data_IF_009693105606
#
_entry.id   IF_009693105606
#
_cell.length_a   1.000
_cell.length_b   1.000
_cell.length_c   1.000
_cell.angle_alpha   90.00
_cell.angle_beta   90.00
_cell.angle_gamma   90.00
#
_symmetry.space_group_name_H-M   'P 1'
#
loop_
_entity.id
_entity.type
_entity.pdbx_description
1 polymer ?
#
# COMPACT_ATOMS: atom_id res chain seq x y z
N UNK A 1 -3.46 -4.39 -8.89
CA UNK A 1 -2.80 -3.05 -8.69
C UNK A 1 -2.25 -2.88 -9.36
N UNK A 2 -2.48 -1.78 -9.94
CA UNK A 2 -1.64 -2.07 -11.43
C UNK A 2 -1.34 -0.57 -12.03
N UNK A 3 -1.26 0.24 -10.96
CA UNK A 3 -0.45 1.74 -10.81
C UNK A 3 -0.34 2.24 -9.80
N UNK A 4 0.47 3.82 -10.01
CA UNK A 4 0.52 4.67 -8.63
C UNK A 4 -1.19 4.91 -8.12
N UNK A 5 -1.00 5.21 -6.82
CA UNK A 5 -2.51 5.79 -6.53
C UNK A 5 -3.54 4.92 -6.52
N UNK A 6 -3.39 3.90 -7.45
CA UNK A 6 -4.65 3.05 -7.38
C UNK A 6 -5.07 2.22 -6.16
N UNK A 7 -4.51 1.79 -5.38
CA UNK A 7 -4.90 1.16 -3.71
C UNK A 7 -3.76 1.59 -2.84
N UNK A 8 -4.36 2.35 -1.99
CA UNK A 8 -3.71 2.69 -0.56
C UNK A 8 -4.03 1.23 0.18
N UNK A 9 -3.05 0.87 0.88
CA UNK A 9 -3.52 0.00 2.48
C UNK A 9 -3.22 1.15 3.80
N UNK A 10 -3.96 0.65 4.37
CA UNK A 10 -4.08 1.28 5.46
C UNK A 10 -3.71 0.55 6.99
N UNK A 11 -3.51 0.46 7.90
CA UNK A 11 -3.69 0.07 9.45
C UNK A 11 -3.46 1.32 10.66
N UNK A 12 -3.79 0.72 11.77
CA UNK A 12 -3.84 1.58 13.05
C UNK A 12 -2.55 0.31 13.85
N UNK A 13 -1.63 0.63 14.10
CA UNK A 13 -0.42 0.05 14.96
C UNK A 13 -0.73 0.68 16.19
N UNK A 14 -1.38 0.22 17.47
CA UNK A 14 -1.35 0.11 18.91
C UNK A 14 0.11 -0.03 19.69
N UNK A 15 0.62 1.43 20.35
CA UNK A 15 1.79 1.51 20.67
C UNK A 15 1.55 2.34 22.10
N UNK A 16 0.34 1.95 22.35
CA UNK A 16 0.14 2.56 23.97
C UNK A 16 0.57 2.59 25.45
N UNK A 17 1.48 1.50 25.11
CA UNK A 17 3.01 1.35 26.27
C UNK A 17 3.70 2.23 26.04
N UNK A 18 4.37 2.63 24.69
CA UNK A 18 5.34 4.23 24.81
C UNK A 18 4.36 5.14 24.85
N UNK A 19 3.38 5.55 24.83
CA UNK A 19 2.30 6.94 24.91
C UNK A 19 3.35 8.21 26.04
N UNK A 20 3.78 7.87 27.09
CA UNK A 20 4.12 8.85 28.16
C UNK A 20 5.26 9.83 27.51
N UNK A 21 6.49 8.60 27.07
CA UNK A 21 7.68 8.87 26.53
C UNK A 21 7.16 9.87 24.85
N UNK A 22 6.31 9.69 24.54
CA UNK A 22 6.00 10.01 22.89
C UNK A 22 4.70 11.07 23.21
N UNK A 23 4.71 12.14 23.88
CA UNK A 23 3.85 13.21 24.04
C UNK A 23 2.11 12.57 23.87
N UNK A 24 1.91 11.78 24.40
CA UNK A 24 0.24 10.91 24.84
C UNK A 24 0.20 10.03 23.22
N UNK A 25 1.32 9.92 22.15
CA UNK A 25 0.82 9.27 21.49
C UNK A 25 0.66 7.95 21.55
N UNK A 26 -0.67 7.28 20.74
CA UNK A 26 -0.81 5.65 21.62
C UNK A 26 -1.12 5.17 20.12
N UNK A 27 -1.35 5.56 19.27
CA UNK A 27 -1.65 5.16 17.58
C UNK A 27 -0.97 5.38 16.67
N UNK A 28 0.12 4.47 15.72
CA UNK A 28 0.77 5.25 14.44
C UNK A 28 -0.55 4.83 13.30
N UNK A 29 -0.97 5.72 12.47
CA UNK A 29 -1.57 5.48 11.23
C UNK A 29 -0.29 5.35 10.50
N UNK A 30 -0.25 4.08 9.84
CA UNK A 30 0.36 3.45 8.77
C UNK A 30 -0.66 3.37 7.78
N UNK A 31 0.14 4.46 6.31
CA UNK A 31 -0.39 3.84 4.78
C UNK A 31 0.49 3.83 4.28
N UNK A 32 0.36 2.82 3.21
CA UNK A 32 1.20 2.39 1.97
C UNK A 32 0.69 3.17 0.86
N UNK A 33 1.33 2.82 -0.17
CA UNK A 33 1.08 3.09 -1.79
C UNK A 33 1.33 1.15 -2.25
N UNK A 34 0.78 0.83 -2.43
CA UNK A 34 0.63 -0.73 -2.74
C UNK A 34 1.14 -1.30 -4.27
N UNK A 35 1.26 -0.62 -4.75
CA UNK A 35 1.97 -0.19 -5.98
C UNK A 35 3.20 -0.11 -6.00
N UNK A 36 3.73 1.25 -5.93
CA UNK A 36 5.30 2.10 -5.36
C UNK A 36 5.92 1.44 -3.90
N UNK A 37 5.05 0.88 -2.87
CA UNK A 37 5.49 0.59 -1.59
C UNK A 37 6.04 2.16 -0.93
N UNK A 38 5.23 3.32 -1.37
CA UNK A 38 5.57 4.16 -0.78
C UNK A 38 4.96 4.57 0.19
N UNK A 39 5.74 4.82 1.63
CA UNK A 39 4.53 4.28 2.80
C UNK A 39 4.43 5.66 3.67
N UNK A 40 3.29 6.00 4.40
CA UNK A 40 3.27 7.45 5.41
C UNK A 40 3.20 6.99 6.75
N UNK A 41 3.64 7.39 7.96
CA UNK A 41 3.20 7.03 9.06
C UNK A 41 3.04 7.92 9.84
N UNK A 42 1.76 8.96 10.56
CA UNK A 42 1.20 9.87 11.74
C UNK A 42 0.63 9.16 12.67
N UNK A 43 1.52 9.75 13.88
CA UNK A 43 1.44 9.58 15.29
C UNK A 43 -0.26 10.19 15.90
N UNK A 44 -1.18 8.91 16.51
CA UNK A 44 -1.93 9.71 16.96
C UNK A 44 -1.96 9.31 18.10
N UNK A 45 -3.24 10.19 18.97
CA UNK A 45 -3.40 10.46 20.43
C UNK A 45 -4.71 9.50 21.18
N UNK A 46 -5.46 9.07 19.86
CA UNK A 46 -6.58 8.22 19.75
C UNK A 46 -7.23 7.55 18.40
N UNK A 47 -7.79 6.91 18.55
CA UNK A 47 -8.72 6.37 17.10
C UNK A 47 -9.50 6.18 16.95
N UNK A 48 -10.58 7.57 16.72
CA UNK A 48 -11.39 8.35 16.57
C UNK A 48 -11.78 8.47 15.07
N UNK A 49 -12.62 7.92 14.52
CA UNK A 49 -12.75 8.16 13.28
C UNK A 49 -12.61 9.90 12.75
N UNK A 50 -12.61 10.75 13.29
CA UNK A 50 -12.13 12.14 13.31
C UNK A 50 -10.70 12.22 13.44
N UNK A 51 -10.26 11.51 14.32
CA UNK A 51 -8.39 11.97 13.85
C UNK A 51 -7.58 10.98 13.02
N UNK A 52 -8.41 10.23 12.34
CA UNK A 52 -8.02 9.09 11.73
C UNK A 52 -8.16 9.87 10.21
N UNK A 53 -9.59 10.67 10.06
CA UNK A 53 -9.97 11.18 8.85
C UNK A 53 -9.01 12.58 8.41
N UNK A 54 -8.64 13.05 9.87
CA UNK A 54 -7.76 14.29 9.87
C UNK A 54 -6.71 14.01 9.63
N UNK A 55 -5.69 13.16 9.95
CA UNK A 55 -4.86 12.34 9.57
C UNK A 55 -4.39 12.19 7.80
N UNK A 56 -5.61 11.48 7.42
CA UNK A 56 -6.15 10.98 6.10
C UNK A 56 -5.66 12.61 5.33
N UNK A 57 -6.35 13.42 5.60
CA UNK A 57 -6.36 15.27 5.05
C UNK A 57 -4.95 15.53 4.91
N UNK A 58 -4.45 15.36 6.03
CA UNK A 58 -2.96 15.93 6.49
C UNK A 58 -1.65 14.87 5.50
N UNK A 59 -1.95 13.98 5.21
CA UNK A 59 -0.90 12.86 3.66
C UNK A 59 -1.61 13.22 2.96
N UNK A 60 -2.42 13.66 2.14
CA UNK A 60 -3.04 14.02 1.41
C UNK A 60 -2.84 15.41 0.73
N UNK A 61 -2.97 16.05 1.88
CA UNK A 61 -2.06 17.61 1.53
C UNK A 61 -0.86 17.91 1.42
N UNK A 62 -0.15 17.04 2.10
CA UNK A 62 1.43 17.21 2.10
C UNK A 62 1.91 16.38 0.98
N UNK A 63 1.14 15.48 0.32
CA UNK A 63 2.21 14.42 -0.48
C UNK A 63 1.90 15.11 -1.92
N UNK A 64 0.37 15.85 -1.88
CA UNK A 64 -0.23 15.86 -2.77
C UNK A 64 -0.86 14.73 -4.32
N UNK A 65 -0.66 13.41 -3.16
CA UNK A 65 -1.31 11.91 -3.59
C UNK A 65 -2.85 11.91 -2.58
N UNK A 66 -3.20 10.81 -3.54
CA UNK A 66 -4.55 10.47 -3.04
C UNK A 66 -4.96 9.27 -4.12
N UNK A 67 -5.34 8.10 -3.23
CA UNK A 67 -5.99 6.92 -4.02
C UNK A 67 -7.27 7.28 -4.07
N UNK A 68 -7.29 6.32 -5.27
CA UNK A 68 -7.99 6.03 -6.43
C UNK A 68 -9.50 4.91 -4.77
N UNK A 69 -8.83 4.34 -4.47
CA UNK A 69 -9.45 3.12 -3.41
C UNK A 69 -8.46 2.89 -2.10
N UNK A 70 -8.94 3.00 -0.67
CA UNK A 70 -8.24 2.66 0.41
C UNK A 70 -9.28 1.55 0.89
N UNK A 71 -8.14 0.40 1.11
CA UNK A 71 -8.19 -1.05 2.01
C UNK A 71 -7.69 -0.79 3.03
N UNK A 72 -8.87 -1.11 3.78
CA UNK A 72 -8.48 -1.19 5.22
C UNK A 72 -9.35 -2.65 6.35
N UNK A 73 -8.80 -2.59 7.24
CA UNK A 73 -10.11 -3.63 8.11
C UNK A 73 -11.00 -2.86 8.20
N UNK A 74 -11.96 -3.69 8.78
CA UNK A 74 -13.63 -3.37 9.23
C UNK A 74 -13.30 -2.79 10.29
N UNK A 75 -12.75 -1.80 10.64
CA UNK A 75 -13.02 -1.23 11.78
C UNK A 75 -13.58 -0.19 12.21
N UNK A 76 -14.02 0.22 13.46
CA UNK A 76 -15.08 1.33 13.13
C UNK A 76 -14.30 2.48 12.73
N UNK A 77 -12.41 2.78 13.61
CA UNK A 77 -12.17 3.96 13.13
C UNK A 77 -11.55 4.46 11.96
N UNK A 78 -12.13 3.41 10.68
CA UNK A 78 -12.01 3.59 9.17
C UNK A 78 -13.40 3.92 8.55
N UNK A 79 -14.66 2.68 9.14
CA UNK A 79 -15.70 3.00 8.65
C UNK A 79 -16.75 3.63 9.80
N UNK A 80 -16.32 5.36 9.69
CA UNK A 80 -17.30 5.93 9.85
C UNK A 80 -17.50 7.28 8.85
N UNK A 81 -17.89 8.12 9.30
CA UNK A 81 -18.81 9.30 8.40
C UNK A 81 -17.66 10.24 7.99
N UNK A 82 -16.95 10.67 8.91
CA UNK A 82 -15.71 11.17 8.97
C UNK A 82 -14.56 10.80 7.93
N UNK A 83 -14.18 9.45 7.80
CA UNK A 83 -13.08 8.83 7.05
C UNK A 83 -13.84 8.78 5.52
N UNK A 84 -15.36 8.50 5.53
CA UNK A 84 -16.21 8.80 3.85
C UNK A 84 -16.18 9.67 3.53
N UNK A 85 -16.14 11.06 4.03
CA UNK A 85 -15.65 12.71 3.97
C UNK A 85 -14.84 12.99 3.11
N UNK A 86 -13.78 12.28 3.56
CA UNK A 86 -12.36 12.17 3.01
C UNK A 86 -12.60 11.90 1.47
N UNK A 87 -13.46 11.53 0.40
CA UNK A 87 -13.73 11.33 -0.28
C UNK A 87 -12.55 10.26 -1.31
N UNK A 88 -12.57 8.93 -0.17
CA UNK A 88 -11.41 8.10 -1.15
C UNK A 88 -12.83 7.06 -1.11
N UNK A 89 -12.77 5.67 -2.03
CA UNK A 89 -13.37 4.33 -2.02
C UNK A 89 -12.99 3.75 -0.79
N UNK A 90 -13.84 3.53 0.77
CA UNK A 90 -13.26 2.17 1.55
C UNK A 90 -13.40 1.20 0.65
N UNK A 91 -12.73 -0.10 0.76
CA UNK A 91 -12.90 -1.40 0.80
C UNK A 91 -12.24 -2.46 1.73
N UNK A 92 -12.78 -3.28 2.04
CA UNK A 92 -12.14 -4.23 2.53
C UNK A 92 -12.36 -5.55 2.16
N UNK A 93 -11.78 -6.45 1.71
CA UNK A 93 -11.29 -7.92 1.75
C UNK A 93 -10.62 -9.02 2.46
N UNK A 94 -11.36 -10.07 1.90
CA UNK A 94 -10.43 -11.20 3.31
C UNK A 94 -9.75 -11.86 2.92
N UNK A 95 -8.72 -10.92 1.57
CA UNK A 95 -7.54 -11.65 0.59
C UNK A 95 -6.33 -11.46 1.41
N UNK A 96 -5.75 -12.38 1.98
CA UNK A 96 -4.40 -13.02 2.20
C UNK A 96 -3.33 -11.78 1.74
N UNK A 97 -3.52 -11.72 0.52
CA UNK A 97 -2.26 -10.92 -0.14
C UNK A 97 -1.82 -9.67 0.31
N UNK A 98 -3.44 -9.02 0.16
CA UNK A 98 -3.41 -7.45 0.68
C UNK A 98 -2.99 -7.03 2.11
N UNK A 99 -3.35 -7.60 2.85
CA UNK A 99 -2.97 -7.16 4.72
C UNK A 99 -1.17 -7.91 3.90
N UNK A 100 -0.88 -8.88 3.74
CA UNK A 100 0.36 -8.96 3.61
C UNK A 100 1.46 -7.67 2.91
N UNK A 101 1.08 -6.40 2.46
CA UNK A 101 2.29 -5.74 2.09
C UNK A 101 1.70 -4.69 3.32
N UNK A 102 0.88 -3.97 3.89
CA UNK A 102 0.92 -3.36 5.06
C UNK A 102 1.24 -3.61 6.20
N UNK A 103 1.25 -5.41 6.80
CA UNK A 103 1.82 -5.86 7.96
C UNK A 103 3.13 -6.19 7.61
N UNK A 104 3.73 -6.16 6.04
CA UNK A 104 5.36 -6.17 6.22
C UNK A 104 5.88 -4.67 6.10
N UNK A 105 5.31 -3.46 5.88
CA UNK A 105 5.70 -2.64 5.97
C UNK A 105 5.62 -2.45 8.22
N UNK A 106 4.30 -2.31 8.75
CA UNK A 106 4.28 -2.04 9.89
C UNK A 106 5.15 -2.96 10.33
N UNK A 107 5.50 -4.48 9.98
CA UNK A 107 6.84 -5.45 11.22
C UNK A 107 8.22 -4.61 10.43
N UNK A 108 8.41 -3.94 9.35
CA UNK A 108 9.68 -3.08 8.72
C UNK A 108 9.75 -2.02 10.23
N UNK A 109 8.34 -1.31 10.27
CA UNK A 109 9.13 -0.21 10.85
C UNK A 109 8.88 -0.29 12.28
N UNK A 110 8.46 -1.23 12.72
CA UNK A 110 8.32 -2.16 14.21
C UNK A 110 9.98 -2.06 14.17
N UNK A 111 10.30 -2.96 13.53
CA UNK A 111 12.12 -3.49 13.58
C UNK A 111 13.11 -2.08 13.85
N UNK A 112 12.91 -1.35 13.25
CA UNK A 112 13.42 -0.19 12.68
C UNK A 112 13.47 0.98 14.12
N UNK A 113 12.28 1.03 14.93
CA UNK A 113 11.94 1.19 16.01
C UNK A 113 12.56 0.45 17.17
N UNK A 114 12.64 -0.65 17.12
CA UNK A 114 13.28 -1.09 18.49
C UNK A 114 14.45 -1.35 18.22
N UNK A 115 15.14 -1.38 16.92
CA UNK A 115 16.63 -1.48 17.02
C UNK A 115 17.00 0.20 17.35
N UNK A 116 16.24 1.05 17.41
CA UNK A 116 16.70 2.30 17.38
C UNK A 116 16.61 2.12 18.70
N UNK A 117 15.56 1.89 19.61
CA UNK A 117 15.44 1.85 21.06
C UNK A 117 16.63 1.04 22.04
N UNK A 118 16.95 -0.16 21.42
CA UNK A 118 18.06 -0.69 22.06
C UNK A 118 19.44 0.46 21.85
N UNK A 119 19.45 1.06 20.95
CA UNK A 119 20.66 1.62 20.29
C UNK A 119 21.06 2.70 20.87
N UNK A 120 19.95 3.16 21.34
CA UNK A 120 20.12 4.49 21.90
C UNK A 120 20.12 4.52 23.58
N UNK A 121 19.33 3.35 24.23
CA UNK A 121 18.97 3.23 25.29
C UNK A 121 17.34 4.03 25.68
N UNK A 122 16.29 4.25 24.73
CA UNK A 122 15.21 5.27 25.12
C UNK A 122 14.18 4.13 24.53
N UNK A 123 12.86 5.00 24.89
CA UNK A 123 11.66 4.42 24.28
C UNK A 123 11.29 5.57 23.66
N UNK A 124 11.86 6.85 23.41
CA UNK A 124 11.37 7.69 22.73
C UNK A 124 11.77 7.98 21.03
N UNK A 125 10.08 7.76 20.66
CA UNK A 125 10.04 7.43 19.15
C UNK A 125 10.16 8.86 18.18
N UNK A 126 9.28 9.64 19.10
CA UNK A 126 8.19 10.62 17.96
C UNK A 126 9.68 11.51 17.12
N UNK A 127 10.40 12.16 17.80
CA UNK A 127 11.42 12.87 17.15
C UNK A 127 11.90 12.14 16.08
N UNK A 128 12.13 10.86 16.07
CA UNK A 128 12.60 10.09 14.69
C UNK A 128 11.97 9.41 13.52
N UNK A 129 10.69 9.62 13.79
CA UNK A 129 9.40 9.00 13.36
C UNK A 129 9.60 9.26 12.03
N UNK A 130 9.70 10.56 11.16
CA UNK A 130 9.57 10.99 10.00
C UNK A 130 11.21 10.39 9.19
N UNK A 131 11.96 10.28 9.95
CA UNK A 131 13.53 9.77 9.48
C UNK A 131 13.42 8.64 9.24
N UNK A 132 12.66 7.52 9.85
CA UNK A 132 12.48 6.50 9.74
C UNK A 132 11.49 5.76 8.44
N UNK A 133 10.86 6.78 8.11
CA UNK A 133 9.63 6.79 6.94
C UNK A 133 10.54 7.17 5.94
N UNK A 134 11.43 8.46 6.19
CA UNK A 134 11.96 8.81 5.06
C UNK A 134 13.49 7.90 4.40
N UNK A 135 14.16 7.40 5.44
CA UNK A 135 14.78 6.50 4.92
C UNK A 135 14.33 4.95 4.56
N UNK A 136 12.89 4.68 5.12
CA UNK A 136 12.00 3.43 4.02
C UNK A 136 12.17 4.16 2.81
N UNK A 137 11.70 5.24 2.46
CA UNK A 137 10.94 5.45 1.19
C UNK A 137 12.43 5.46 0.23
N UNK A 138 13.22 5.89 0.99
CA UNK A 138 14.98 5.81 0.06
C UNK A 138 15.70 4.38 -0.02
N UNK A 139 15.17 3.31 0.31
CA UNK A 139 15.58 2.35 0.33
C UNK A 139 15.02 1.95 -0.38
N UNK A 140 16.17 0.94 -1.56
CA UNK A 140 15.79 -0.54 -2.29
C UNK A 140 14.89 -1.42 -2.00
N UNK A 141 14.08 -1.51 -2.36
CA UNK A 141 13.28 -2.65 -2.38
C UNK A 141 13.06 -3.96 -3.21
N UNK A 142 13.25 -5.32 -2.96
CA UNK A 142 13.73 -6.11 -3.76
C UNK A 142 12.56 -6.76 -4.54
N UNK A 143 11.05 -6.28 -4.58
CA UNK A 143 10.43 -6.71 -5.49
C UNK A 143 9.78 -5.91 -6.19
N UNK A 144 9.94 -4.51 -6.19
CA UNK A 144 10.38 -3.03 -6.91
C UNK A 144 11.54 -2.75 -7.85
N UNK A 145 12.71 -3.52 -7.28
CA UNK A 145 13.88 -3.06 -8.01
C UNK A 145 14.00 -1.87 -7.67
N UNK A 146 13.76 -0.92 -7.07
CA UNK A 146 13.79 0.72 -6.61
C UNK A 146 13.39 0.85 -5.57
N UNK A 147 14.11 2.22 -5.59
CA UNK A 147 13.09 3.06 -3.88
C UNK A 147 11.91 3.47 -4.19
N UNK A 148 11.30 3.20 -2.79
CA UNK A 148 9.55 3.77 -2.62
C UNK A 148 9.48 4.79 -3.62
N UNK A 149 10.45 6.36 -3.67
CA UNK A 149 10.88 8.07 -3.82
C UNK A 149 10.71 7.58 -5.58
N UNK A 150 12.03 6.62 -5.93
CA UNK A 150 11.83 6.49 -7.41
C UNK A 150 10.24 5.91 -8.25
N UNK A 151 9.73 4.85 -7.49
CA UNK A 151 8.67 4.07 -8.02
C UNK A 151 7.47 5.19 -8.23
N UNK A 152 7.37 6.02 -6.75
CA UNK A 152 6.39 6.82 -6.95
C UNK A 152 6.42 7.96 -8.27
N UNK A 153 6.72 8.04 -8.76
CA UNK A 153 7.09 8.65 -10.04
C UNK A 153 6.44 8.23 -11.55
N UNK A 154 5.88 8.75 -11.76
CA UNK A 154 4.73 8.07 -13.09
C UNK A 154 5.39 8.26 -14.53
N UNK A 155 6.97 8.21 -14.54
CA UNK A 155 7.81 7.79 -15.27
C UNK A 155 8.30 6.45 -15.15
N UNK A 156 8.79 6.01 -13.77
CA UNK A 156 8.91 4.63 -13.58
C UNK A 156 7.79 3.45 -13.59
N UNK A 157 6.49 3.83 -13.97
CA UNK A 157 5.32 2.51 -13.42
C UNK A 157 5.44 1.80 -14.32
N UNK A 158 6.08 2.17 -15.94
CA UNK A 158 6.12 0.30 -16.43
C UNK A 158 7.39 0.01 -15.80
N UNK A 159 8.14 -0.01 -15.64
CA UNK A 159 9.43 -0.46 -15.12
C UNK A 159 9.10 -1.03 -14.01
N UNK A 160 8.13 -0.25 -12.80
CA UNK A 160 7.73 -1.05 -11.55
C UNK A 160 6.52 -2.21 -11.79
N UNK A 161 5.99 -2.19 -12.85
CA UNK A 161 5.22 -2.90 -13.25
C UNK A 161 5.88 -4.54 -13.77
N UNK A 162 6.80 -3.82 -14.71
CA UNK A 162 7.16 -5.56 -15.06
C UNK A 162 8.33 -5.93 -14.08
N UNK A 163 8.96 -5.03 -13.16
CA UNK A 163 9.42 -5.66 -11.82
C UNK A 163 8.52 -6.57 -10.94
N UNK A 164 7.31 -5.99 -10.32
CA UNK A 164 6.27 -6.70 -9.68
C UNK A 164 5.38 -8.06 -10.60
N UNK A 165 5.02 -8.13 -12.01
CA UNK A 165 4.83 -9.21 -12.72
C UNK A 165 5.12 -9.62 -13.84
N UNK A 166 6.90 -10.09 -13.53
CA UNK A 166 7.97 -10.48 -14.63
C UNK A 166 6.72 -11.76 -15.58
N UNK A 167 6.39 -12.66 -15.24
CA UNK A 167 5.40 -13.29 -15.82
C UNK A 167 4.19 -13.12 -16.55
N UNK A 168 3.71 -11.98 -16.12
CA UNK A 168 2.52 -11.75 -17.02
C UNK A 168 2.90 -10.64 -18.24
N UNK A 169 4.47 -10.05 -18.19
CA UNK A 169 5.18 -9.37 -18.96
C UNK A 169 5.74 -10.43 -20.31
N UNK A 170 6.20 -11.49 -19.42
CA UNK A 170 6.71 -12.33 -20.02
C UNK A 170 5.47 -13.15 -20.89
N UNK A 171 4.31 -13.50 -20.30
CA UNK A 171 3.26 -13.99 -21.29
C UNK A 171 2.78 -12.80 -22.34
N UNK A 172 2.86 -11.65 -22.27
CA UNK A 172 3.10 -10.83 -22.88
C UNK A 172 3.45 -10.49 -24.16
N UNK A 173 4.90 -10.64 -24.11
CA UNK A 173 5.64 -10.69 -25.46
C UNK A 173 6.00 -12.11 -26.26
N UNK A 174 5.07 -13.08 -25.07
CA UNK A 174 5.33 -14.62 -25.90
C UNK A 174 3.88 -14.47 -26.19
N UNK A 175 2.82 -13.37 -26.36
CA UNK A 175 1.75 -13.80 -27.30
C UNK A 175 1.81 -14.16 -28.34
N UNK A 176 1.15 -15.58 -29.32
CA UNK A 176 1.15 -15.70 -30.14
C UNK A 176 0.17 -15.53 -31.47
N UNK A 177 -0.81 -14.44 -30.71
CA UNK A 177 -1.64 -13.89 -31.22
C UNK A 177 -1.14 -12.76 -31.58
N UNK A 178 -1.76 -12.55 -33.07
CA UNK A 178 -1.73 -11.17 -33.97
C UNK A 178 -3.40 -10.89 -33.87
N UNK A 179 -3.17 -9.42 -33.84
CA UNK A 179 -4.43 -8.42 -33.94
C UNK A 179 -5.15 -9.22 -35.16
N UNK A 180 -6.92 -10.16 -35.07
CA UNK A 180 -7.36 -10.89 -35.99
C UNK A 180 -7.21 -12.26 -35.94
N UNK A 181 -6.08 -13.17 -35.15
CA UNK A 181 -5.95 -14.42 -34.64
C UNK A 181 -7.61 -14.55 -34.09
N UNK A 182 -8.08 -15.49 -34.60
CA UNK A 182 -9.48 -16.53 -33.95
C UNK A 182 -8.80 -17.21 -32.84
N UNK A 183 -9.66 -16.67 -31.11
CA UNK A 183 -9.27 -17.31 -30.29
C UNK A 183 -9.81 -18.45 -30.21
N UNK A 184 -8.97 -19.36 -29.28
CA UNK A 184 -9.27 -21.07 -29.32
C UNK A 184 -10.51 -21.01 -29.01
N UNK A 185 -11.27 -19.96 -27.82
CA UNK A 185 -12.89 -20.78 -27.88
C UNK A 185 -13.43 -20.46 -29.61
N UNK A 186 -13.43 -19.24 -30.18
CA UNK A 186 -13.94 -19.37 -31.86
C UNK A 186 -13.42 -20.73 -32.32
N UNK A 187 -12.01 -21.47 -32.49
CA UNK A 187 -11.70 -23.06 -32.61
C UNK A 187 -12.82 -23.71 -32.89
N UNK A 188 -13.19 -24.08 -31.29
CA UNK A 188 -14.18 -24.75 -30.84
C UNK A 188 -15.49 -25.16 -31.26
N UNK A 189 -15.99 -23.49 -31.49
CA UNK A 189 -17.29 -23.57 -31.94
C UNK A 189 -17.45 -23.63 -33.43
N UNK A 190 -16.61 -23.82 -34.01
CA UNK A 190 -16.33 -23.99 -35.15
C UNK A 190 -16.14 -25.56 -35.43
N UNK A 191 -15.08 -26.17 -35.07
CA UNK A 191 -15.38 -27.44 -34.80
C UNK A 191 -16.64 -28.64 -34.35
N UNK A 192 -17.51 -27.77 -33.72
CA UNK A 192 -18.93 -28.92 -33.01
C UNK A 192 -19.46 -28.21 -34.35
N UNK A 193 -19.54 -27.16 -35.24
CA UNK A 193 -20.49 -26.83 -36.06
C UNK A 193 -20.12 -27.98 -37.76
N UNK A 194 -19.16 -28.44 -37.78
CA UNK A 194 -18.66 -29.33 -39.00
C UNK A 194 -18.69 -30.66 -38.40
N UNK A 195 -19.45 -31.17 -37.47
CA UNK A 195 -19.66 -32.53 -37.18
C UNK A 195 -21.31 -33.07 -36.93
N UNK A 196 -21.68 -32.36 -37.72
CA UNK A 196 -23.33 -33.19 -37.86
C UNK A 196 -23.61 -33.73 -39.40
N UNK A 197 -23.96 -35.11 -39.36
CA UNK A 197 -24.21 -35.81 -40.61
C UNK A 197 -25.48 -34.98 -40.77
#
# INVERSE_FOLDING_TARGET
MNGIDKIWAADLVEIQAFSKSNRGVRYLLTVIDMFSKYGWMLPLKDKTGKSVADAFKDIFKKSKRKPEKLWTDKGREFYNKHVKEVGVELYSTENAEKSSVVERWNRTMKEKTFKYFTANNTNKYIDVLDDFVERYNNTRHSSIKMTPVETSKKENEVRVYRNLYPDLTRRLIHAKFITGDKSEFSRRKDSLRKGSP
#
